data_IF_191499858550
#
_entry.id   IF_191499858550
#
_cell.length_a   1.000
_cell.length_b   1.000
_cell.length_c   1.000
_cell.angle_alpha   90.00
_cell.angle_beta   90.00
_cell.angle_gamma   90.00
#
_symmetry.space_group_name_H-M   'P 1'
#
loop_
_entity.id
_entity.type
_entity.pdbx_description
1 polymer ?
#
# COMPACT_ATOMS: atom_id res chain seq x y z
N UNK A 1 -21.16 -9.93 14.27
CA UNK A 1 -20.77 -9.22 13.31
C UNK A 1 -21.02 -9.84 11.88
N UNK A 2 -22.17 -9.62 11.81
CA UNK A 2 -22.63 -10.36 10.08
C UNK A 2 -23.26 -9.64 9.55
N UNK A 3 -23.66 -8.23 9.53
CA UNK A 3 -24.28 -7.96 9.49
C UNK A 3 -24.24 -6.35 8.63
N UNK A 4 -22.95 -6.12 8.18
CA UNK A 4 -22.21 -5.18 7.06
C UNK A 4 -21.88 -5.98 5.50
N UNK A 5 -21.80 -6.59 5.59
CA UNK A 5 -21.55 -7.11 4.39
C UNK A 5 -22.82 -7.42 3.23
N UNK A 6 -23.95 -7.80 3.52
CA UNK A 6 -25.17 -7.53 2.71
C UNK A 6 -25.74 -6.53 2.04
N UNK A 7 -25.17 -5.35 2.84
CA UNK A 7 -25.54 -3.87 1.65
C UNK A 7 -24.58 -4.01 0.65
N UNK A 8 -23.43 -4.63 0.54
CA UNK A 8 -22.74 -4.31 -0.70
C UNK A 8 -22.62 -4.80 -1.94
N UNK A 9 -23.25 -6.26 -1.64
CA UNK A 9 -23.77 -7.27 -2.94
C UNK A 9 -25.05 -6.58 -3.24
N UNK A 10 -25.95 -6.52 -2.81
CA UNK A 10 -27.46 -5.64 -3.03
C UNK A 10 -26.96 -4.68 -4.18
N UNK A 11 -25.75 -3.44 -3.79
CA UNK A 11 -25.31 -2.51 -4.79
C UNK A 11 -24.90 -2.87 -5.79
N UNK A 12 -24.40 -3.82 -6.03
CA UNK A 12 -23.85 -4.17 -7.66
C UNK A 12 -24.73 -5.35 -8.18
N UNK A 13 -25.83 -5.63 -7.65
CA UNK A 13 -27.00 -6.55 -8.53
C UNK A 13 -28.17 -5.09 -9.09
N UNK A 14 -27.99 -4.08 -9.03
CA UNK A 14 -29.12 -3.42 -9.68
C UNK A 14 -28.87 -2.37 -11.06
N UNK A 15 -27.77 -2.94 -11.59
CA UNK A 15 -27.42 -2.11 -12.73
C UNK A 15 -27.97 -2.86 -14.26
N UNK A 16 -29.19 -3.18 -14.22
CA UNK A 16 -29.57 -3.45 -15.50
C UNK A 16 -30.91 -2.89 -15.85
N UNK A 17 -30.58 -1.78 -16.86
CA UNK A 17 -31.59 -0.96 -17.89
C UNK A 17 -32.55 -0.91 -17.36
N UNK A 18 -32.77 0.84 -17.24
CA UNK A 18 -34.11 1.61 -18.56
C UNK A 18 -33.87 2.69 -17.79
N UNK A 19 -33.85 3.49 -19.21
CA UNK A 19 -34.38 5.32 -19.20
C UNK A 19 -35.24 5.38 -18.46
N UNK A 20 -35.32 6.34 -17.54
CA UNK A 20 -36.81 7.08 -17.16
C UNK A 20 -36.40 8.41 -16.58
N UNK A 21 -36.18 8.88 -16.94
CA UNK A 21 -36.12 10.76 -16.81
C UNK A 21 -37.29 11.12 -16.13
N UNK A 22 -37.17 11.15 -14.86
CA UNK A 22 -38.40 11.97 -14.06
C UNK A 22 -37.60 11.74 -12.41
N UNK A 23 -37.16 12.91 -12.04
CA UNK A 23 -36.63 12.93 -11.09
C UNK A 23 -38.12 13.01 -9.74
N UNK A 24 -37.97 11.78 -9.25
CA UNK A 24 -38.83 11.55 -7.87
C UNK A 24 -38.27 11.75 -6.48
N UNK A 25 -38.11 12.64 -6.03
CA UNK A 25 -37.53 12.70 -4.26
C UNK A 25 -38.15 11.38 -3.55
N UNK A 26 -36.99 10.96 -3.14
CA UNK A 26 -37.32 10.01 -1.90
C UNK A 26 -38.88 10.25 -1.00
N UNK A 27 -39.64 9.84 -1.42
CA UNK A 27 -40.74 9.33 -0.42
C UNK A 27 -40.70 8.67 0.46
N UNK A 28 -40.31 8.82 1.83
CA UNK A 28 -40.82 7.60 3.09
C UNK A 28 -41.71 7.76 3.10
N UNK A 29 -42.60 6.46 3.56
CA UNK A 29 -43.48 5.64 3.40
C UNK A 29 -43.40 5.46 5.25
N UNK A 30 -44.19 6.23 6.01
CA UNK A 30 -43.90 6.02 7.77
C UNK A 30 -45.49 5.14 7.94
N UNK A 31 -45.57 4.06 8.30
CA UNK A 31 -46.98 3.83 8.29
C UNK A 31 -48.01 4.24 9.17
N UNK A 32 -48.38 5.53 8.69
CA UNK A 32 -49.87 5.82 8.86
C UNK A 32 -50.07 7.12 7.83
N UNK A 33 -51.03 7.18 7.13
CA UNK A 33 -51.65 8.24 6.50
C UNK A 33 -51.82 9.69 6.95
N UNK A 34 -51.03 10.30 7.74
CA UNK A 34 -50.56 11.49 7.74
C UNK A 34 -49.37 12.41 7.17
N UNK A 35 -49.71 12.63 6.06
CA UNK A 35 -48.77 13.45 5.62
C UNK A 35 -48.80 14.51 6.22
N UNK A 36 -47.55 14.76 6.71
CA UNK A 36 -47.09 16.07 7.67
C UNK A 36 -46.50 16.66 6.92
N UNK A 37 -46.59 17.83 6.91
CA UNK A 37 -46.19 18.93 5.50
C UNK A 37 -44.38 19.45 5.87
N UNK A 38 -43.87 19.13 5.22
CA UNK A 38 -42.55 18.93 5.68
C UNK A 38 -41.95 20.46 5.89
N UNK A 39 -41.60 20.61 7.61
CA UNK A 39 -41.91 22.03 7.98
C UNK A 39 -40.16 22.57 7.61
N UNK A 40 -40.49 23.55 7.03
CA UNK A 40 -39.48 24.22 6.65
C UNK A 40 -38.34 24.32 7.71
N UNK A 41 -36.95 23.56 7.03
CA UNK A 41 -36.01 23.45 8.38
C UNK A 41 -35.26 24.53 8.68
N UNK A 42 -35.42 25.95 8.25
CA UNK A 42 -35.43 27.04 8.92
C UNK A 42 -36.64 27.31 10.38
N UNK A 43 -37.65 26.32 10.10
CA UNK A 43 -38.14 26.84 11.70
C UNK A 43 -37.86 25.76 12.80
N UNK A 44 -36.26 24.89 12.19
CA UNK A 44 -35.74 24.02 13.36
C UNK A 44 -34.91 24.68 14.10
N UNK A 45 -34.18 25.99 13.28
CA UNK A 45 -33.17 26.76 13.44
C UNK A 45 -33.79 27.51 15.21
N UNK A 46 -32.77 27.41 16.14
CA UNK A 46 -32.76 27.88 17.30
C UNK A 46 -32.33 29.37 17.42
N UNK A 47 -33.38 29.99 17.65
CA UNK A 47 -33.46 31.78 17.92
C UNK A 47 -33.24 32.23 19.52
N UNK A 48 -32.45 33.64 19.64
CA UNK A 48 -32.56 34.37 20.70
C UNK A 48 -34.49 34.70 21.14
N UNK A 49 -34.20 34.88 22.01
CA UNK A 49 -35.72 35.54 22.43
C UNK A 49 -36.08 37.02 21.86
N UNK A 50 -35.06 37.93 21.28
CA UNK A 50 -35.15 38.92 20.37
C UNK A 50 -35.27 38.06 18.89
N UNK A 51 -35.32 36.67 18.89
CA UNK A 51 -35.16 36.43 16.87
C UNK A 51 -34.29 36.26 16.09
N UNK A 52 -33.27 36.86 16.88
CA UNK A 52 -31.68 36.91 15.80
C UNK A 52 -31.38 35.21 16.04
N UNK A 53 -30.92 34.29 15.07
CA UNK A 53 -30.24 32.93 15.36
C UNK A 53 -28.75 33.01 16.24
N UNK A 54 -29.41 31.64 17.13
CA UNK A 54 -28.00 31.47 18.24
C UNK A 54 -26.88 30.76 17.01
N UNK A 55 -25.58 31.23 17.25
CA UNK A 55 -24.50 31.04 17.26
C UNK A 55 -23.91 29.84 17.79
N UNK A 56 -24.72 28.48 17.43
CA UNK A 56 -24.22 27.06 18.11
C UNK A 56 -24.00 26.13 16.79
N UNK A 57 -23.22 25.16 16.99
CA UNK A 57 -22.97 23.85 16.15
C UNK A 57 -24.32 22.72 15.57
N UNK A 58 -25.70 23.25 15.99
CA UNK A 58 -26.54 22.77 15.88
C UNK A 58 -26.75 23.26 14.85
N UNK A 59 -27.37 24.81 14.77
CA UNK A 59 -27.76 25.46 13.28
C UNK A 59 -26.59 25.52 12.85
N UNK A 60 -25.50 25.60 12.81
CA UNK A 60 -24.54 25.30 11.65
C UNK A 60 -24.68 24.39 11.32
N UNK A 61 -25.07 23.15 11.48
CA UNK A 61 -25.41 21.88 11.09
C UNK A 61 -26.51 21.44 10.51
N UNK A 62 -27.63 22.11 10.79
CA UNK A 62 -29.06 22.36 10.27
C UNK A 62 -28.54 23.28 9.03
N UNK A 63 -27.40 24.53 8.72
CA UNK A 63 -27.62 25.18 7.79
C UNK A 63 -26.76 24.04 6.56
N UNK A 64 -25.47 23.58 7.12
CA UNK A 64 -24.42 22.76 5.98
C UNK A 64 -26.16 21.61 5.57
N UNK A 65 -26.75 21.03 6.23
CA UNK A 65 -27.57 19.91 5.63
C UNK A 65 -28.63 20.61 4.92
N UNK A 66 -29.16 21.82 5.11
CA UNK A 66 -30.43 21.86 3.77
C UNK A 66 -30.36 22.67 3.32
N UNK A 67 -29.53 24.02 3.64
CA UNK A 67 -29.25 25.29 2.55
C UNK A 67 -28.33 24.31 1.59
N UNK A 68 -29.40 24.33 0.43
CA UNK A 68 -28.90 24.00 -1.30
C UNK A 68 -27.45 24.65 -1.70
N UNK A 69 -26.78 25.89 -1.10
CA UNK A 69 -25.95 26.00 -1.32
C UNK A 69 -24.55 24.92 -0.44
N UNK A 70 -24.61 24.60 0.51
CA UNK A 70 -24.11 23.73 1.26
C UNK A 70 -24.13 22.57 1.37
N UNK A 71 -25.25 22.07 1.10
CA UNK A 71 -25.42 20.59 1.05
C UNK A 71 -25.08 19.90 0.28
N UNK A 72 -24.94 18.52 0.48
CA UNK A 72 -23.40 18.03 -0.27
C UNK A 72 -22.05 18.70 -0.65
N UNK A 73 -22.07 19.64 -0.50
CA UNK A 73 -20.77 20.18 -1.13
C UNK A 73 -19.58 19.76 -0.42
N UNK A 74 -19.53 19.11 0.50
CA UNK A 74 -18.35 18.52 1.50
C UNK A 74 -18.65 16.89 1.33
N UNK A 75 -17.47 16.30 0.63
CA UNK A 75 -17.24 14.71 1.28
C UNK A 75 -16.44 14.34 1.98
N UNK A 76 -16.31 13.04 3.11
CA UNK A 76 -15.17 13.15 3.20
C UNK A 76 -14.19 11.81 3.22
N UNK A 77 -12.96 11.85 2.54
CA UNK A 77 -12.32 11.36 2.03
C UNK A 77 -11.86 10.26 3.22
N UNK A 78 -12.06 8.95 2.94
CA UNK A 78 -11.76 7.79 4.28
C UNK A 78 -10.64 7.23 4.12
N UNK A 79 -9.84 7.61 2.87
CA UNK A 79 -8.56 6.83 2.62
C UNK A 79 -7.36 8.32 3.01
N UNK A 80 -7.81 9.42 2.73
CA UNK A 80 -6.49 10.60 3.24
C UNK A 80 -7.43 11.20 4.67
N UNK A 81 -8.87 10.34 5.17
CA UNK A 81 -9.15 10.99 6.39
C UNK A 81 -9.43 11.92 6.63
N UNK A 82 -10.03 12.63 5.85
CA UNK A 82 -9.62 14.81 5.52
C UNK A 82 -11.37 14.83 4.58
N UNK A 83 -11.67 16.03 4.73
CA UNK A 83 -12.78 16.46 4.08
C UNK A 83 -12.44 17.27 2.54
N UNK A 84 -13.19 17.08 1.63
CA UNK A 84 -12.98 17.55 0.50
C UNK A 84 -13.79 18.07 0.06
N UNK A 85 -14.17 19.10 -1.10
CA UNK A 85 -15.13 19.66 -1.90
C UNK A 85 -15.92 18.43 -2.94
N UNK A 86 -16.77 18.81 -3.07
CA UNK A 86 -17.25 17.52 -4.22
C UNK A 86 -17.70 18.28 -5.10
N UNK A 87 -17.71 19.64 -5.67
CA UNK A 87 -17.48 20.43 -6.26
C UNK A 87 -16.92 22.15 -6.48
N UNK A 88 -16.71 22.58 -7.13
CA UNK A 88 -16.13 23.33 -7.26
C UNK A 88 -16.80 24.58 -6.06
N UNK A 89 -15.74 25.21 -5.50
CA UNK A 89 -16.54 26.36 -4.91
C UNK A 89 -15.09 27.25 -3.94
N UNK A 90 -16.07 28.44 -3.85
CA UNK A 90 -14.89 30.22 -4.30
C UNK A 90 -13.97 29.86 -4.58
N UNK A 91 -13.69 29.37 -5.69
CA UNK A 91 -12.75 29.35 -6.31
C UNK A 91 -11.65 28.09 -6.45
N UNK A 92 -11.88 27.26 -5.01
CA UNK A 92 -11.20 25.98 -5.00
C UNK A 92 -12.05 24.78 -6.06
N UNK A 93 -11.09 24.07 -6.57
CA UNK A 93 -11.87 23.11 -7.01
C UNK A 93 -12.02 22.02 -6.73
N UNK A 94 -13.17 21.29 -7.08
CA UNK A 94 -13.53 19.81 -6.21
C UNK A 94 -11.93 18.83 -6.24
N UNK A 95 -12.44 18.22 -5.03
CA UNK A 95 -11.00 16.93 -4.84
C UNK A 95 -10.14 17.86 -3.63
N UNK A 96 -10.17 19.26 -3.64
CA UNK A 96 -9.44 19.74 -2.97
C UNK A 96 -9.32 19.85 -1.56
N UNK A 97 -8.39 19.44 -0.45
CA UNK A 97 -8.64 19.91 0.87
C UNK A 97 -9.73 20.78 1.15
N UNK A 98 -10.82 21.13 2.39
CA UNK A 98 -11.17 21.93 2.85
C UNK A 98 -10.53 23.24 3.47
N UNK A 99 -9.37 22.75 3.72
CA UNK A 99 -8.57 23.98 4.38
C UNK A 99 -8.04 25.48 3.63
N UNK A 100 -8.60 24.94 1.88
CA UNK A 100 -8.51 25.83 1.00
C UNK A 100 -9.95 26.98 0.94
N UNK A 101 -10.45 26.69 1.21
CA UNK A 101 -11.96 27.00 1.52
C UNK A 101 -13.08 27.09 2.73
N UNK A 102 -11.82 27.00 3.63
CA UNK A 102 -12.89 26.96 4.89
C UNK A 102 -13.23 28.60 5.22
N UNK A 103 -12.48 29.33 5.33
CA UNK A 103 -12.38 31.31 5.16
C UNK A 103 -14.00 31.34 4.71
N UNK A 104 -13.94 30.99 3.36
CA UNK A 104 -14.79 31.71 2.81
C UNK A 104 -16.32 30.45 2.98
N UNK A 105 -16.47 29.51 3.11
CA UNK A 105 -17.68 28.99 3.78
C UNK A 105 -18.07 29.66 4.96
N UNK A 106 -16.89 29.74 6.38
CA UNK A 106 -17.41 30.66 7.58
C UNK A 106 -17.94 31.93 6.66
N UNK A 107 -17.57 32.44 6.07
CA UNK A 107 -17.73 34.06 5.72
C UNK A 107 -19.14 34.32 5.20
N UNK A 108 -19.71 32.99 4.39
CA UNK A 108 -20.66 33.28 3.37
C UNK A 108 -21.89 32.29 4.30
N UNK A 109 -21.69 31.95 4.97
CA UNK A 109 -22.66 31.44 6.59
C UNK A 109 -23.27 32.30 7.69
N UNK A 110 -21.82 33.72 7.78
CA UNK A 110 -21.80 34.69 8.32
C UNK A 110 -22.55 35.77 7.46
N UNK A 111 -22.33 36.13 6.31
CA UNK A 111 -23.28 36.87 5.35
C UNK A 111 -24.61 36.21 4.95
N UNK A 112 -25.12 34.97 4.88
CA UNK A 112 -26.50 34.33 4.69
C UNK A 112 -27.26 34.68 5.93
N UNK A 113 -26.70 34.34 7.02
CA UNK A 113 -27.45 34.00 8.63
C UNK A 113 -27.35 34.91 9.33
N UNK A 114 -26.63 35.87 9.45
CA UNK A 114 -26.21 37.02 10.29
C UNK A 114 -25.36 36.31 11.30
N UNK A 115 -25.35 35.15 11.57
CA UNK A 115 -24.32 34.02 12.66
C UNK A 115 -22.82 34.88 12.64
N UNK A 116 -21.66 34.80 13.46
CA UNK A 116 -20.33 35.03 13.53
C UNK A 116 -19.88 33.46 14.21
N UNK A 117 -19.58 32.80 13.50
CA UNK A 117 -19.18 31.38 14.42
C UNK A 117 -17.03 31.58 14.09
N UNK A 118 -16.68 30.87 14.85
CA UNK A 118 -15.80 30.91 14.61
C UNK A 118 -14.93 29.84 13.55
N UNK A 119 -13.96 29.69 12.76
CA UNK A 119 -13.72 28.87 11.35
C UNK A 119 -13.52 27.31 12.23
N UNK A 120 -12.94 27.53 13.74
CA UNK A 120 -13.17 25.71 14.36
C UNK A 120 -14.06 25.45 14.05
N UNK A 121 -15.35 26.28 14.35
CA UNK A 121 -16.79 25.83 14.98
C UNK A 121 -17.41 25.08 13.52
N UNK A 122 -16.99 25.89 12.27
CA UNK A 122 -17.76 25.72 11.04
C UNK A 122 -17.14 24.29 10.55
N UNK A 123 -15.64 24.19 10.93
CA UNK A 123 -14.60 23.29 10.17
C UNK A 123 -15.30 21.79 10.99
N UNK A 124 -15.19 22.05 12.20
CA UNK A 124 -16.16 20.54 13.14
C UNK A 124 -17.31 19.90 12.63
N UNK A 125 -18.52 21.10 12.44
CA UNK A 125 -19.73 20.81 12.00
C UNK A 125 -19.47 20.06 10.20
N UNK A 126 -18.67 20.55 9.76
CA UNK A 126 -18.46 19.96 8.46
C UNK A 126 -17.90 18.71 8.79
N UNK A 127 -16.84 18.61 9.09
CA UNK A 127 -16.30 16.95 9.23
C UNK A 127 -17.76 16.28 10.04
N UNK A 128 -18.06 16.63 10.83
CA UNK A 128 -18.95 15.29 11.42
C UNK A 128 -20.41 15.53 10.30
N UNK A 129 -20.73 16.57 9.80
CA UNK A 129 -21.79 16.29 8.62
C UNK A 129 -20.51 15.23 7.24
N UNK A 130 -19.78 15.63 7.02
CA UNK A 130 -19.26 14.71 5.94
C UNK A 130 -18.86 13.54 6.17
N UNK A 131 -18.50 13.08 7.22
CA UNK A 131 -18.04 12.10 7.94
C UNK A 131 -19.61 11.09 7.96
N UNK A 132 -20.45 11.44 8.43
CA UNK A 132 -21.61 10.98 8.54
C UNK A 132 -22.83 10.49 7.35
N UNK A 133 -22.44 11.62 6.64
CA UNK A 133 -23.78 11.86 5.58
C UNK A 133 -23.31 11.55 4.21
N UNK A 134 -21.63 11.78 4.20
CA UNK A 134 -21.09 11.74 2.70
C UNK A 134 -19.67 10.87 2.76
N UNK A 135 -19.61 10.21 3.44
CA UNK A 135 -18.47 9.32 3.18
C UNK A 135 -18.31 8.72 2.03
N UNK A 136 -17.22 8.93 1.69
CA UNK A 136 -16.63 8.09 0.08
C UNK A 136 -15.26 7.38 0.16
N UNK A 137 -14.54 6.33 -0.77
CA UNK A 137 -13.67 5.74 -0.61
C UNK A 137 -13.01 6.16 -2.60
N UNK A 138 -12.25 7.25 -2.89
CA UNK A 138 -11.59 7.44 -4.00
C UNK A 138 -10.97 6.68 -4.82
N UNK A 139 -10.61 5.58 -4.36
CA UNK A 139 -9.72 4.66 -4.72
C UNK A 139 -11.15 3.57 -5.63
N UNK A 140 -11.67 3.40 -4.30
CA UNK A 140 -12.91 2.42 -4.94
C UNK A 140 -13.99 3.59 -6.45
N UNK A 141 -13.96 4.38 -6.34
CA UNK A 141 -14.53 5.37 -7.07
C UNK A 141 -13.81 4.84 -8.72
N UNK A 142 -12.75 4.97 -8.56
CA UNK A 142 -11.69 4.93 -8.84
C UNK A 142 -11.08 3.71 -9.79
N UNK A 143 -11.47 2.57 -9.49
CA UNK A 143 -11.49 1.24 -9.72
C UNK A 143 -13.36 0.95 -10.06
N UNK A 144 -14.20 1.12 -9.96
CA UNK A 144 -15.59 1.13 -10.35
C UNK A 144 -15.08 1.69 -11.86
N UNK A 145 -14.92 2.90 -11.78
CA UNK A 145 -14.53 3.51 -12.89
C UNK A 145 -13.81 2.94 -13.95
N UNK A 146 -13.03 2.41 -13.84
CA UNK A 146 -11.89 1.61 -14.61
C UNK A 146 -12.85 0.01 -14.87
N UNK A 147 -13.26 -0.26 -14.18
CA UNK A 147 -14.48 -1.54 -14.05
C UNK A 147 -15.30 -1.17 -15.13
N UNK A 148 -16.16 0.11 -15.11
CA UNK A 148 -17.50 -0.05 -15.76
C UNK A 148 -16.80 0.53 -17.36
N UNK A 149 -15.11 0.85 -17.44
CA UNK A 149 -14.39 1.39 -18.77
C UNK A 149 -13.38 0.30 -19.30
N UNK A 150 -13.34 -0.69 -18.59
CA UNK A 150 -12.95 -1.67 -19.85
C UNK A 150 -12.93 -1.81 -20.97
N UNK A 151 -11.80 -2.12 -21.74
CA UNK A 151 -12.36 -2.29 -23.04
C UNK A 151 -12.08 -3.90 -23.82
N UNK A 152 -12.26 -5.06 -22.41
CA UNK A 152 -12.29 -6.16 -22.46
C UNK A 152 -10.48 -6.59 -23.43
N UNK A 153 -9.93 -5.94 -23.57
CA UNK A 153 -7.89 -6.29 -23.76
C UNK A 153 -7.47 -7.00 -22.72
N UNK A 154 -7.08 -7.89 -22.87
CA UNK A 154 -5.91 -8.37 -21.83
C UNK A 154 -4.82 -7.94 -21.85
N UNK A 155 -4.09 -7.38 -20.92
CA UNK A 155 -2.92 -6.44 -20.73
C UNK A 155 -2.23 -7.00 -19.61
N UNK A 156 -2.41 -7.32 -18.50
CA UNK A 156 -2.06 -7.05 -17.01
C UNK A 156 -1.37 -7.94 -16.83
N UNK A 157 -1.38 -9.59 -17.15
CA UNK A 157 -0.54 -10.43 -17.16
C UNK A 157 0.92 -9.75 -17.83
N UNK A 158 1.03 -9.46 -18.94
CA UNK A 158 1.98 -8.82 -19.63
C UNK A 158 2.77 -7.54 -19.66
N UNK A 159 2.21 -6.55 -18.41
CA UNK A 159 2.37 -5.35 -18.51
C UNK A 159 4.23 -5.37 -17.39
N UNK A 160 4.67 -6.12 -16.88
CA UNK A 160 6.04 -6.09 -16.59
C UNK A 160 6.72 -7.09 -17.65
N UNK A 161 5.96 -7.79 -18.91
CA UNK A 161 7.15 -8.32 -19.70
C UNK A 161 7.06 -7.63 -20.69
N UNK A 162 6.07 -7.01 -21.49
CA UNK A 162 6.09 -5.79 -22.59
C UNK A 162 6.99 -4.45 -22.05
N UNK A 163 7.05 -3.99 -20.88
CA UNK A 163 7.43 -2.88 -20.84
C UNK A 163 8.78 -2.50 -20.04
N UNK A 164 9.05 -3.58 -19.26
CA UNK A 164 10.18 -3.87 -18.53
C UNK A 164 11.20 -5.00 -18.93
N UNK A 165 10.85 -5.72 -19.89
CA UNK A 165 11.20 -6.78 -20.40
C UNK A 165 11.74 -7.92 -19.49
N UNK A 166 10.74 -7.96 -18.15
CA UNK A 166 11.11 -9.37 -17.73
C UNK A 166 10.70 -10.86 -18.70
N UNK A 167 10.86 -11.68 -18.17
CA UNK A 167 11.03 -12.96 -18.48
C UNK A 167 9.57 -13.62 -19.24
N UNK A 168 9.20 -13.82 -20.25
CA UNK A 168 7.94 -14.05 -20.19
C UNK A 168 7.31 -15.87 -19.84
N UNK A 169 7.45 -16.28 -18.58
CA UNK A 169 6.95 -17.73 -18.35
C UNK A 169 5.63 -17.56 -17.06
N UNK A 170 5.45 -18.92 -16.93
CA UNK A 170 4.45 -19.13 -16.09
C UNK A 170 4.37 -18.32 -14.53
N UNK A 171 5.62 -18.38 -13.94
CA UNK A 171 6.30 -18.03 -12.53
C UNK A 171 6.23 -16.30 -13.14
N UNK A 172 6.49 -15.38 -13.83
CA UNK A 172 6.60 -14.09 -13.99
C UNK A 172 4.91 -13.44 -13.86
N UNK A 173 4.70 -14.52 -15.03
CA UNK A 173 2.68 -14.02 -15.36
C UNK A 173 1.73 -14.09 -13.80
N UNK A 174 2.37 -15.20 -12.96
CA UNK A 174 1.58 -15.49 -11.68
C UNK A 174 2.05 -14.51 -10.62
N UNK A 175 3.39 -13.85 -10.58
CA UNK A 175 3.56 -12.93 -10.17
C UNK A 175 2.89 -11.30 -10.39
N UNK A 176 2.60 -11.14 -11.52
CA UNK A 176 2.26 -10.23 -12.13
C UNK A 176 0.15 -10.23 -11.44
N UNK A 177 -0.28 -11.51 -11.66
CA UNK A 177 -1.36 -11.59 -11.12
C UNK A 177 -1.64 -11.60 -9.46
N UNK A 178 -0.59 -12.35 -9.04
CA UNK A 178 -0.85 -12.03 -7.36
C UNK A 178 -0.81 -10.68 -6.78
N UNK A 179 -0.04 -9.86 -7.32
CA UNK A 179 0.18 -8.52 -7.54
C UNK A 179 -0.74 -7.66 -7.50
N UNK A 180 -1.46 -7.66 -8.68
CA UNK A 180 -2.97 -7.43 -8.84
C UNK A 180 -4.16 -7.95 -8.13
N UNK A 181 -4.26 -8.92 -7.92
CA UNK A 181 -5.03 -9.75 -6.57
C UNK A 181 -5.05 -8.96 -5.78
N UNK A 182 -3.38 -8.70 -4.98
CA UNK A 182 -3.70 -8.25 -3.99
C UNK A 182 -3.96 -6.38 -3.82
N UNK A 183 -3.78 -6.01 -4.97
CA UNK A 183 -4.03 -4.37 -5.23
C UNK A 183 -5.50 -4.23 -5.25
N UNK A 184 -6.01 -4.84 -6.09
CA UNK A 184 -7.89 -4.93 -5.92
C UNK A 184 -8.38 -5.39 -4.59
N UNK A 185 -7.96 -5.77 -4.16
CA UNK A 185 -8.13 -6.61 -2.13
C UNK A 185 -8.10 -5.42 -1.45
N UNK A 186 -6.80 -5.12 -1.62
CA UNK A 186 -7.08 -3.92 -0.76
C UNK A 186 -7.11 -2.27 -0.90
N UNK A 187 -8.18 -2.23 -1.91
CA UNK A 187 -9.05 -1.45 -2.29
C UNK A 187 -10.23 -2.01 -1.55
N UNK A 188 -10.76 -2.83 -1.63
CA UNK A 188 -11.79 -3.47 -1.25
C UNK A 188 -11.79 -3.75 0.28
N UNK A 189 -10.91 -4.08 0.56
CA UNK A 189 -10.38 -4.17 2.18
C UNK A 189 -9.00 -3.66 2.19
N UNK A 190 -8.66 -2.31 3.23
CA UNK A 190 -7.13 -2.14 3.56
C UNK A 190 -6.69 -3.40 4.78
N UNK A 191 -7.78 -4.18 5.51
CA UNK A 191 -7.49 -4.38 6.79
C UNK A 191 -7.16 -5.76 6.13
N UNK A 192 -6.99 -6.38 4.52
CA UNK A 192 -6.98 -7.77 4.29
C UNK A 192 -5.57 -8.03 4.33
N UNK A 193 -5.24 -9.43 4.91
CA UNK A 193 -3.51 -9.86 4.73
C UNK A 193 -2.99 -10.10 2.91
N UNK A 194 -2.07 -9.56 3.09
CA UNK A 194 -0.88 -9.22 2.01
C UNK A 194 -0.38 -9.07 2.59
N UNK A 195 0.64 -9.89 2.63
CA UNK A 195 2.26 -10.02 2.86
C UNK A 195 2.66 -10.53 1.70
N UNK A 196 2.97 -9.68 0.51
CA UNK A 196 3.70 -10.01 -0.23
C UNK A 196 4.38 -8.97 -0.66
N UNK A 197 5.46 -8.81 -1.47
CA UNK A 197 6.03 -7.64 -1.89
C UNK A 197 6.75 -7.76 -2.95
N UNK A 198 6.34 -7.05 -4.18
CA UNK A 198 6.98 -6.49 -5.70
C UNK A 198 8.33 -5.89 -5.51
N UNK A 199 9.57 -6.98 -5.90
CA UNK A 199 10.82 -6.25 -6.43
C UNK A 199 11.01 -6.17 -7.68
N UNK A 200 11.44 -5.00 -8.16
CA UNK A 200 11.85 -4.79 -9.71
C UNK A 200 13.17 -5.01 -9.57
N UNK A 201 14.20 -5.93 -9.83
CA UNK A 201 15.63 -5.63 -10.21
C UNK A 201 15.95 -6.20 -11.57
N UNK A 202 17.27 -4.95 -11.85
CA UNK A 202 18.26 -4.89 -13.27
C UNK A 202 18.39 -3.88 -13.43
N UNK A 203 18.88 -3.30 -14.93
CA UNK A 203 18.90 -1.96 -15.06
C UNK A 203 18.64 -1.20 -14.77
N UNK A 204 19.53 0.04 -14.82
CA UNK A 204 18.94 1.42 -14.12
C UNK A 204 18.42 2.13 -15.48
N UNK A 205 17.67 3.13 -15.08
CA UNK A 205 16.89 3.89 -16.34
C UNK A 205 15.85 2.60 -17.24
N UNK A 206 15.36 2.02 -16.80
CA UNK A 206 14.29 0.85 -18.01
C UNK A 206 13.01 1.64 -17.82
N UNK A 207 13.16 1.63 -16.43
CA UNK A 207 11.72 2.93 -15.96
C UNK A 207 10.84 1.70 -14.99
N UNK A 208 11.88 1.22 -14.19
CA UNK A 208 11.13 0.37 -12.66
C UNK A 208 10.02 1.08 -11.97
N UNK A 209 10.43 2.29 -11.70
CA UNK A 209 9.88 3.18 -10.29
C UNK A 209 8.47 4.07 -11.52
N UNK A 210 8.80 4.41 -12.77
CA UNK A 210 8.16 5.23 -13.95
C UNK A 210 7.01 4.16 -13.74
N UNK A 211 6.84 2.77 -14.17
CA UNK A 211 5.40 2.07 -14.15
C UNK A 211 4.98 2.44 -12.39
N UNK A 212 5.27 2.60 -12.12
CA UNK A 212 4.31 2.28 -10.81
C UNK A 212 3.99 3.53 -10.62
N UNK A 213 4.41 4.96 -10.58
CA UNK A 213 4.04 6.48 -10.77
C UNK A 213 2.91 6.00 -11.69
N UNK A 214 2.55 5.79 -12.87
CA UNK A 214 1.20 5.58 -13.87
C UNK A 214 0.62 4.95 -12.99
N UNK A 215 1.26 3.76 -13.13
CA UNK A 215 0.06 2.94 -12.26
C UNK A 215 -0.54 3.35 -11.19
N UNK A 216 -0.41 3.97 -10.27
CA UNK A 216 -0.87 4.82 -9.16
C UNK A 216 -1.27 5.43 -9.19
N UNK A 217 -1.06 6.10 -10.33
CA UNK A 217 -1.72 7.54 -10.40
C UNK A 217 -1.05 9.01 -8.85
N UNK A 218 -2.19 9.36 -9.00
CA UNK A 218 -2.31 10.18 -7.34
C UNK A 218 -2.41 9.43 -6.30
N UNK A 219 -2.12 8.35 -5.95
CA UNK A 219 -2.14 7.42 -5.03
C UNK A 219 -0.58 6.48 -5.10
N UNK A 220 0.40 7.07 -5.72
CA UNK A 220 1.19 6.45 -5.83
C UNK A 220 2.47 7.42 -4.65
N UNK A 221 2.63 6.66 -3.95
CA UNK A 221 4.36 7.19 -2.99
C UNK A 221 5.66 6.86 -3.36
N UNK A 222 6.89 7.33 -3.48
CA UNK A 222 8.29 6.64 -3.17
C UNK A 222 9.09 7.64 -1.83
N UNK A 223 7.99 8.48 -1.15
CA UNK A 223 8.46 9.92 -0.56
C UNK A 223 8.21 9.26 1.12
N UNK A 224 8.55 7.94 1.24
CA UNK A 224 8.82 7.52 2.61
C UNK A 224 10.83 7.23 3.11
N UNK A 225 10.78 7.57 4.39
CA UNK A 225 12.55 7.81 5.04
C UNK A 225 12.58 6.65 6.02
N UNK A 226 11.48 6.09 6.06
CA UNK A 226 10.98 4.79 6.92
C UNK A 226 9.68 4.26 7.19
N UNK A 227 9.60 2.89 7.45
CA UNK A 227 8.27 2.38 7.46
C UNK A 227 7.96 2.13 9.05
N UNK A 228 8.13 3.01 9.77
CA UNK A 228 7.94 2.74 11.00
C UNK A 228 7.85 4.04 11.91
N UNK A 229 8.32 5.14 11.25
CA UNK A 229 7.99 7.00 11.44
C UNK A 229 6.54 6.68 11.47
N UNK A 230 5.95 8.40 12.16
CA UNK A 230 4.55 8.41 12.42
C UNK A 230 4.28 9.37 10.98
N UNK A 231 5.16 10.04 10.48
CA UNK A 231 4.67 11.16 9.31
C UNK A 231 4.59 9.99 7.62
N UNK A 232 5.90 9.02 7.76
CA UNK A 232 5.69 8.23 6.53
C UNK A 232 4.89 6.70 6.74
N UNK A 233 4.06 6.59 7.87
CA UNK A 233 2.60 5.68 8.29
C UNK A 233 1.72 6.67 7.43
N UNK A 234 1.80 7.94 7.91
CA UNK A 234 0.34 8.79 7.28
C UNK A 234 0.70 8.75 5.90
N UNK A 235 1.63 9.26 5.15
CA UNK A 235 1.90 9.04 3.73
C UNK A 235 1.81 7.45 3.11
N UNK A 236 1.91 6.45 3.89
CA UNK A 236 1.74 5.14 3.15
C UNK A 236 0.52 4.85 3.57
N UNK A 237 -0.47 5.43 3.91
CA UNK A 237 -1.74 5.30 4.47
C UNK A 237 -2.57 6.05 3.04
N UNK A 238 -2.52 6.60 3.01
CA UNK A 238 -2.81 7.88 1.64
C UNK A 238 -2.92 7.30 0.20
N UNK A 239 -1.84 5.95 -0.14
CA UNK A 239 -1.47 5.38 -1.32
C UNK A 239 -2.16 4.16 -1.55
N UNK A 240 -1.92 3.93 -2.52
CA UNK A 240 -2.31 2.34 -3.10
C UNK A 240 -1.05 1.82 -3.21
N UNK A 241 -0.09 2.79 -4.13
CA UNK A 241 1.50 1.97 -3.99
C UNK A 241 2.43 2.75 -3.44
N UNK A 242 3.23 1.71 -2.50
CA UNK A 242 3.81 2.33 -2.15
C UNK A 242 5.10 1.48 -2.60
N UNK A 243 6.32 2.38 -3.05
CA UNK A 243 7.69 2.37 -3.62
C UNK A 243 8.67 2.95 -2.38
N UNK A 244 9.63 1.69 -2.27
CA UNK A 244 10.78 1.95 -1.63
C UNK A 244 11.88 1.91 -2.84
N UNK A 245 12.20 3.12 -3.54
CA UNK A 245 12.97 3.02 -4.71
C UNK A 245 14.50 2.46 -3.84
N UNK A 246 14.80 2.27 -4.69
CA UNK A 246 16.54 1.80 -4.46
C UNK A 246 16.54 0.60 -3.18
N UNK A 247 15.53 0.40 -2.89
CA UNK A 247 15.37 -0.17 -1.73
C UNK A 247 16.25 0.86 -0.51
N UNK A 248 15.72 2.25 -0.51
CA UNK A 248 17.02 2.88 0.49
C UNK A 248 16.28 3.02 1.53
N UNK A 249 15.20 2.62 2.48
CA UNK A 249 14.17 2.39 3.19
C UNK A 249 14.75 0.84 3.58
N UNK A 250 14.57 -0.09 3.08
CA UNK A 250 14.57 -1.10 3.62
C UNK A 250 15.84 -2.04 3.54
N UNK A 251 16.84 -1.50 3.09
CA UNK A 251 18.45 -1.56 3.43
C UNK A 251 18.56 -1.12 4.56
N UNK A 252 18.11 0.15 5.27
CA UNK A 252 18.61 0.08 6.73
C UNK A 252 17.48 -0.46 7.44
N UNK A 253 17.12 -1.31 7.64
CA UNK A 253 16.32 -1.88 8.73
C UNK A 253 16.82 -3.58 8.56
N UNK A 254 16.61 -4.15 9.74
CA UNK A 254 16.53 -5.61 9.98
C UNK A 254 15.70 -6.51 9.19
N UNK A 255 15.78 -7.40 8.57
CA UNK A 255 15.18 -8.22 7.76
C UNK A 255 13.81 -8.69 8.84
N UNK A 256 14.07 -9.07 9.99
CA UNK A 256 13.02 -9.45 10.84
C UNK A 256 12.02 -8.35 10.53
N UNK A 257 12.47 -7.53 11.07
CA UNK A 257 11.50 -5.97 11.46
C UNK A 257 11.18 -5.78 9.62
N UNK A 258 11.47 -6.01 8.66
CA UNK A 258 10.96 -6.31 7.78
C UNK A 258 9.61 -7.06 7.02
N UNK A 259 10.32 -8.41 7.65
CA UNK A 259 9.28 -9.13 7.32
C UNK A 259 7.61 -9.27 8.68
N UNK A 260 8.48 -8.50 9.55
CA UNK A 260 7.42 -8.05 10.31
C UNK A 260 6.40 -6.91 9.90
N UNK A 261 7.05 -6.00 9.42
CA UNK A 261 6.29 -4.78 8.90
C UNK A 261 5.21 -5.60 7.29
N UNK A 262 6.00 -5.73 6.71
CA UNK A 262 5.18 -6.62 5.40
C UNK A 262 3.62 -7.32 6.12
N UNK A 263 4.05 -7.98 6.89
CA UNK A 263 2.64 -9.16 7.46
C UNK A 263 1.81 -8.55 8.15
N UNK A 264 2.01 -7.23 8.95
CA UNK A 264 0.65 -5.83 9.29
C UNK A 264 -0.05 -6.22 8.57
N UNK A 265 -1.56 -6.09 9.11
CA UNK A 265 -2.45 -5.59 7.90
C UNK A 265 -3.03 -3.86 8.35
N UNK A 266 -2.54 -3.28 9.86
CA UNK A 266 -2.88 -2.32 10.25
C UNK A 266 -1.66 -1.40 10.31
N UNK A 267 -2.00 0.35 10.65
CA UNK A 267 -1.30 1.29 10.61
C UNK A 267 -1.77 1.86 12.17
N UNK A 268 -0.85 1.96 13.10
CA UNK A 268 -1.56 2.82 14.13
C UNK A 268 -0.43 4.23 14.20
N UNK A 269 -1.00 5.33 14.39
CA UNK A 269 -0.38 6.44 14.37
C UNK A 269 -1.00 7.39 14.96
N UNK A 270 -0.45 8.57 15.16
CA UNK A 270 -1.58 9.59 15.65
C UNK A 270 -0.93 11.03 14.89
N UNK A 271 -2.60 11.26 14.30
CA UNK A 271 -2.22 12.48 13.83
C UNK A 271 -1.86 13.77 14.05
N UNK A 272 -1.07 14.72 13.58
CA UNK A 272 -0.78 16.30 14.35
C UNK A 272 -1.98 16.59 15.00
N UNK A 273 -1.79 17.02 16.63
CA UNK A 273 -2.85 17.87 17.26
C UNK A 273 -3.85 16.74 18.22
N UNK A 274 -3.68 15.18 17.79
CA UNK A 274 -4.63 14.60 18.04
C UNK A 274 -4.54 13.85 19.09
N UNK A 275 -5.29 13.91 20.00
CA UNK A 275 -4.72 13.26 21.56
C UNK A 275 -5.15 11.73 21.20
N UNK A 276 -5.59 11.32 20.65
CA UNK A 276 -5.15 9.75 20.51
C UNK A 276 -4.63 9.27 19.05
N UNK A 277 -4.31 7.91 19.51
CA UNK A 277 -3.40 7.55 18.17
C UNK A 277 -5.28 6.92 17.34
N UNK A 278 -4.77 7.05 16.04
CA UNK A 278 -5.59 6.41 15.39
C UNK A 278 -4.99 5.00 14.59
N UNK A 279 -5.78 4.22 14.36
CA UNK A 279 -5.56 2.46 13.84
C UNK A 279 -6.23 2.49 12.31
N UNK A 280 -5.47 2.78 11.20
CA UNK A 280 -6.58 2.02 9.94
C UNK A 280 -5.50 0.95 9.31
N UNK A 281 -6.65 0.59 8.31
CA UNK A 281 -5.70 -0.41 7.36
C UNK A 281 -5.02 -0.32 6.51
N UNK A 282 -3.97 -1.15 6.63
CA UNK A 282 -2.54 -1.17 5.41
C UNK A 282 -3.16 -1.25 3.78
N UNK A 283 -3.77 -0.61 3.35
CA UNK A 283 -4.52 -0.92 2.22
C UNK A 283 -3.67 -0.39 1.16
N UNK A 284 -2.62 -1.00 1.02
CA UNK A 284 -1.63 -0.40 -0.13
C UNK A 284 -0.44 -2.12 0.02
N UNK A 285 0.02 -1.52 -1.36
CA UNK A 285 0.68 -3.00 -1.63
C UNK A 285 2.35 -2.23 -1.72
N UNK A 286 3.34 -3.03 -1.50
CA UNK A 286 4.65 -2.74 -1.22
C UNK A 286 5.36 -2.77 -2.14
N UNK A 287 5.88 -2.29 -3.29
CA UNK A 287 6.82 -2.43 -4.21
C UNK A 287 8.32 -1.70 -4.04
N UNK A 288 9.08 -2.39 -4.58
CA UNK A 288 10.38 -2.17 -3.95
C UNK A 288 11.22 -2.30 -5.49
N UNK A 289 12.03 -1.19 -5.85
CA UNK A 289 13.50 -1.49 -6.91
C UNK A 289 15.05 -1.31 -6.56
N UNK A 290 15.56 -2.41 -7.49
CA UNK A 290 17.23 -1.79 -7.11
C UNK A 290 17.50 -2.26 -8.83
N UNK A 291 18.99 -1.94 -8.76
CA UNK A 291 20.12 -2.45 -9.43
C UNK A 291 20.67 -3.48 -9.35
N UNK A 292 21.12 -3.44 -7.70
CA UNK A 292 21.86 -4.73 -7.74
C UNK A 292 21.00 -5.94 -7.73
N UNK A 293 21.37 -6.75 -8.48
CA UNK A 293 20.74 -8.19 -8.61
C UNK A 293 21.31 -8.92 -7.50
N UNK A 294 21.79 -9.25 -6.47
CA UNK A 294 22.02 -9.51 -5.72
C UNK A 294 21.63 -9.16 -4.35
N UNK A 295 20.64 -8.42 -3.94
CA UNK A 295 19.88 -7.91 -2.97
C UNK A 295 19.15 -8.91 -1.67
N UNK A 296 18.94 -10.31 -1.64
CA UNK A 296 18.67 -11.36 -0.97
C UNK A 296 19.03 -11.52 0.03
N UNK A 297 19.44 -10.81 1.16
CA UNK A 297 20.49 -11.03 2.10
C UNK A 297 20.09 -11.87 2.51
N UNK A 298 19.15 -12.77 2.96
CA UNK A 298 18.89 -13.75 3.77
C UNK A 298 17.87 -14.98 2.97
N UNK A 299 18.33 -16.26 3.10
CA UNK A 299 17.53 -17.39 2.33
C UNK A 299 16.40 -17.85 3.25
N UNK A 300 15.94 -17.29 4.45
CA UNK A 300 14.48 -17.98 5.09
C UNK A 300 13.61 -16.81 4.94
N UNK A 301 12.74 -17.06 4.83
CA UNK A 301 11.16 -16.64 4.71
C UNK A 301 11.33 -15.17 3.64
N UNK A 302 11.99 -15.62 2.35
CA UNK A 302 11.60 -15.13 1.28
C UNK A 302 10.49 -15.60 0.37
N UNK A 303 9.56 -16.13 0.56
CA UNK A 303 8.03 -16.34 0.31
C UNK A 303 7.14 -15.11 -0.04
N UNK A 304 7.85 -14.01 0.93
CA UNK A 304 7.24 -12.69 0.91
C UNK A 304 7.37 -12.18 -0.47
N UNK A 305 9.10 -12.07 -0.96
CA UNK A 305 9.29 -11.54 -1.82
C UNK A 305 8.98 -11.92 -3.26
N UNK A 306 8.30 -11.06 -3.94
CA UNK A 306 7.92 -11.35 -5.54
C UNK A 306 9.19 -10.59 -6.38
N UNK A 307 10.00 -11.78 -7.26
CA UNK A 307 11.03 -10.97 -7.34
C UNK A 307 11.00 -10.88 -9.17
N UNK A 308 10.88 -9.75 -10.04
CA UNK A 308 10.53 -9.71 -11.28
C UNK A 308 11.90 -9.42 -11.78
N UNK A 309 12.35 -10.33 -12.56
CA UNK A 309 14.21 -9.41 -13.62
C UNK A 309 13.52 -8.45 -14.48
N UNK A 310 14.12 -7.86 -14.82
CA UNK A 310 13.84 -6.76 -15.63
C UNK A 310 15.26 -6.71 -16.50
N UNK A 311 15.05 -6.53 -18.26
CA UNK A 311 15.78 -6.16 -18.99
C UNK A 311 15.56 -5.49 -20.26
N UNK A 312 16.61 -4.63 -20.88
CA UNK A 312 16.70 -3.64 -21.41
C UNK A 312 15.82 -4.44 -22.99
N UNK A 313 16.75 -5.13 -23.00
CA UNK A 313 16.78 -5.91 -24.68
C UNK A 313 15.60 -6.79 -24.57
N UNK A 314 14.78 -7.29 -23.32
CA UNK A 314 13.97 -8.50 -23.89
C UNK A 314 12.44 -7.34 -23.97
N UNK A 315 12.25 -6.34 -23.72
CA UNK A 315 11.60 -5.06 -23.47
C UNK A 315 11.05 -5.14 -24.99
N UNK A 316 9.15 -5.30 -24.84
CA UNK A 316 8.91 -5.19 -26.58
C UNK A 316 7.96 -3.78 -26.04
N UNK A 317 7.72 -3.13 -25.47
CA UNK A 317 7.24 -1.64 -25.77
C UNK A 317 8.63 -0.71 -24.59
N UNK A 318 7.95 0.45 -25.17
CA UNK A 318 9.04 1.73 -24.36
C UNK A 318 7.82 2.07 -23.24
N UNK A 319 8.59 2.40 -22.07
CA UNK A 319 7.61 2.93 -21.21
C UNK A 319 7.26 3.93 -20.76
N UNK A 320 7.84 5.05 -21.99
CA UNK A 320 7.43 6.68 -22.69
C UNK A 320 6.52 6.56 -23.01
N UNK A 321 5.94 5.15 -23.31
CA UNK A 321 4.24 5.05 -24.17
C UNK A 321 3.43 4.52 -23.25
N UNK A 322 3.83 4.08 -22.38
CA UNK A 322 2.99 3.65 -21.24
C UNK A 322 2.10 5.00 -20.94
N UNK A 323 0.99 4.78 -20.91
CA UNK A 323 0.15 5.92 -20.32
C UNK A 323 -1.28 5.61 -19.64
N UNK A 324 -0.99 6.67 -18.70
CA UNK A 324 -2.38 6.65 -17.65
C UNK A 324 -3.98 5.61 -18.26
N UNK A 325 -4.03 6.03 -19.23
CA UNK A 325 -5.21 5.79 -19.64
C UNK A 325 -5.16 3.69 -20.04
N UNK A 326 -3.73 3.65 -20.86
CA UNK A 326 -3.24 2.19 -20.33
C UNK A 326 -3.85 1.41 -19.07
N UNK A 327 -2.53 2.25 -17.89
CA UNK A 327 -3.01 1.75 -16.71
C UNK A 327 -4.29 1.68 -16.07
N UNK A 328 -5.11 2.37 -16.42
CA UNK A 328 -6.71 2.53 -16.00
C UNK A 328 -7.57 0.96 -16.99
N UNK A 329 -7.05 0.82 -18.02
CA UNK A 329 -7.19 -0.36 -18.71
C UNK A 329 -7.06 -1.41 -18.27
N UNK A 330 -5.87 -2.02 -17.39
CA UNK A 330 -5.22 -2.73 -17.01
C UNK A 330 -5.63 -3.13 -15.09
N UNK A 331 -6.11 -1.77 -14.90
CA UNK A 331 -7.12 -1.98 -13.32
C UNK A 331 -8.10 -2.43 -13.57
N UNK A 332 -9.16 -1.61 -14.91
CA UNK A 332 -9.94 -2.47 -14.96
C UNK A 332 -9.99 -3.85 -15.50
N UNK A 333 -9.01 -4.13 -16.28
CA UNK A 333 -9.41 -6.00 -16.21
C UNK A 333 -8.77 -6.64 -14.83
N UNK A 334 -7.83 -6.05 -14.41
CA UNK A 334 -7.89 -6.63 -12.53
C UNK A 334 -8.97 -6.77 -11.94
N UNK A 335 -10.05 -5.28 -12.23
CA UNK A 335 -11.30 -5.11 -11.35
C UNK A 335 -11.95 -6.43 -11.81
N UNK A 336 -11.97 -6.80 -13.30
CA UNK A 336 -13.23 -7.49 -13.76
C UNK A 336 -12.61 -9.09 -13.20
N UNK A 337 -11.22 -9.58 -13.37
CA UNK A 337 -10.70 -10.73 -12.98
C UNK A 337 -10.41 -11.12 -11.42
N UNK A 338 -10.94 -9.80 -10.63
CA UNK A 338 -10.41 -10.49 -8.96
C UNK A 338 -11.66 -9.68 -7.98
N UNK A 339 -12.58 -8.97 -8.42
CA UNK A 339 -13.48 -8.02 -7.64
C UNK A 339 -14.93 -9.03 -6.99
N UNK A 340 -15.01 -10.21 -7.57
CA UNK A 340 -16.23 -11.40 -7.44
C UNK A 340 -15.21 -11.83 -5.98
N UNK A 341 -14.20 -12.29 -6.63
CA UNK A 341 -13.35 -13.04 -5.04
C UNK A 341 -13.49 -12.37 -3.59
N UNK A 342 -13.91 -13.32 -2.58
CA UNK A 342 -13.89 -12.81 -1.53
C UNK A 342 -12.23 -12.66 -0.38
N UNK A 343 -11.70 -13.51 -1.16
CA UNK A 343 -10.06 -13.68 -0.75
C UNK A 343 -8.96 -13.27 -2.09
N UNK A 344 -7.87 -13.11 -1.18
CA UNK A 344 -6.88 -12.94 -2.48
C UNK A 344 -6.17 -14.67 -2.38
N UNK A 345 -6.87 -15.40 -3.91
CA UNK A 345 -6.82 -16.18 -4.06
C UNK A 345 -5.55 -17.01 -5.32
N UNK A 346 -5.12 -15.74 -5.88
CA UNK A 346 -3.89 -16.15 -6.57
C UNK A 346 -2.18 -16.02 -5.87
N UNK A 347 -2.27 -15.55 -4.74
CA UNK A 347 -1.50 -15.88 -3.48
C UNK A 347 -1.40 -17.46 -3.25
N UNK A 348 -2.18 -18.33 -3.66
CA UNK A 348 -1.98 -19.91 -2.95
C UNK A 348 -1.67 -20.49 -4.53
N UNK A 349 -1.62 -19.72 -5.60
CA UNK A 349 -1.29 -20.36 -6.43
C UNK A 349 0.26 -19.92 -6.61
N UNK A 350 1.30 -19.31 -5.71
CA UNK A 350 2.80 -19.01 -6.00
C UNK A 350 3.28 -19.84 -4.79
N UNK A 351 3.70 -20.68 -5.70
CA UNK A 351 4.40 -22.25 -4.64
C UNK A 351 5.36 -21.45 -4.19
N UNK A 352 6.19 -21.86 -3.07
CA UNK A 352 7.97 -21.36 -2.58
C UNK A 352 8.42 -21.66 -3.81
N UNK A 353 8.03 -22.80 -4.53
CA UNK A 353 9.41 -23.08 -5.24
C UNK A 353 9.48 -22.38 -6.56
N UNK A 354 8.40 -21.86 -7.18
CA UNK A 354 7.78 -21.27 -7.92
C UNK A 354 9.17 -19.99 -7.48
N UNK A 355 8.70 -19.05 -6.43
CA UNK A 355 9.28 -18.26 -6.27
C UNK A 355 11.08 -18.28 -6.03
N UNK A 356 11.65 -19.39 -5.59
CA UNK A 356 12.95 -19.57 -5.62
C UNK A 356 13.35 -19.60 -6.70
N UNK A 357 12.77 -19.86 -7.75
CA UNK A 357 13.38 -19.53 -8.97
C UNK A 357 13.60 -18.76 -9.51
N UNK A 358 13.18 -17.39 -9.67
CA UNK A 358 13.05 -16.28 -9.57
C UNK A 358 13.80 -15.27 -8.61
N UNK A 359 14.53 -16.21 -7.54
CA UNK A 359 14.92 -15.48 -6.84
C UNK A 359 16.29 -15.81 -6.58
N UNK A 360 16.56 -17.36 -7.14
CA UNK A 360 18.00 -18.01 -7.29
C UNK A 360 19.18 -16.89 -8.00
N UNK A 361 19.10 -15.69 -9.05
CA UNK A 361 19.61 -14.90 -9.28
C UNK A 361 19.67 -13.51 -8.56
N UNK A 362 19.41 -13.63 -7.57
CA UNK A 362 18.98 -12.53 -7.17
C UNK A 362 19.54 -12.51 -5.48
N UNK A 363 19.54 -13.98 -4.91
CA UNK A 363 20.65 -14.48 -3.88
C UNK A 363 22.21 -13.28 -3.57
N UNK A 364 22.17 -12.83 -2.86
CA UNK A 364 23.19 -12.29 -2.37
C UNK A 364 24.48 -13.21 -2.06
N UNK A 365 25.05 -13.74 -3.01
CA UNK A 365 26.46 -13.89 -2.23
C UNK A 365 27.65 -13.32 -1.90
N UNK A 366 27.90 -13.03 -0.91
CA UNK A 366 29.44 -12.09 -0.61
C UNK A 366 29.89 -12.56 -1.12
N UNK A 367 31.40 -11.77 -1.73
CA UNK A 367 33.01 -12.57 -2.24
C UNK A 367 33.55 -13.21 -1.11
N UNK A 368 33.25 -12.55 -0.16
CA UNK A 368 33.23 -13.72 1.38
C UNK A 368 32.70 -15.14 1.58
N UNK A 369 31.49 -14.86 0.86
CA UNK A 369 30.50 -16.88 0.61
C UNK A 369 31.31 -16.71 -0.27
N UNK A 370 31.35 -16.88 -1.65
CA UNK A 370 32.00 -17.15 -2.68
C UNK A 370 33.19 -17.82 -2.14
N UNK A 371 34.41 -16.92 -2.04
CA UNK A 371 35.35 -17.17 -1.65
C UNK A 371 35.36 -18.51 -0.31
N UNK A 372 34.87 -18.77 0.64
CA UNK A 372 34.72 -19.64 1.19
C UNK A 372 34.17 -20.73 0.80
N UNK A 373 33.13 -20.67 -0.23
CA UNK A 373 32.33 -21.99 -0.78
C UNK A 373 33.35 -23.03 -1.59
N UNK A 374 34.36 -21.30 -2.56
CA UNK A 374 34.70 -22.25 -3.26
C UNK A 374 36.50 -23.03 -2.73
N UNK A 375 36.39 -22.50 -1.32
CA UNK A 375 37.93 -23.29 -0.54
C UNK A 375 37.40 -24.21 0.14
N UNK A 376 36.10 -24.65 0.16
CA UNK A 376 35.09 -25.72 0.67
C UNK A 376 35.41 -27.10 -0.36
N UNK A 377 34.77 -26.43 -1.68
CA UNK A 377 34.74 -27.48 -2.56
C UNK A 377 36.41 -27.81 -3.50
N UNK A 378 37.25 -26.86 -3.12
CA UNK A 378 38.37 -27.17 -3.54
C UNK A 378 39.07 -28.16 -2.42
N UNK A 379 38.88 -28.11 -0.98
CA UNK A 379 39.61 -28.97 -0.11
C UNK A 379 38.17 -29.99 0.68
N UNK A 380 37.61 -31.28 -0.14
CA UNK A 380 36.71 -32.21 0.08
C UNK A 380 37.24 -32.52 1.60
N UNK A 381 38.54 -32.80 2.09
CA UNK A 381 39.30 -33.47 3.30
C UNK A 381 38.94 -32.69 4.44
N UNK A 382 38.62 -31.50 4.37
CA UNK A 382 38.57 -30.79 5.71
C UNK A 382 37.19 -30.42 6.00
N UNK A 383 37.11 -31.36 7.21
CA UNK A 383 36.31 -31.74 7.96
C UNK A 383 35.85 -30.81 9.27
N UNK A 384 36.40 -29.79 9.38
CA UNK A 384 36.71 -28.94 10.79
C UNK A 384 37.27 -27.58 10.04
N UNK A 385 36.80 -26.60 10.45
CA UNK A 385 36.91 -25.16 9.78
C UNK A 385 36.86 -24.16 11.32
N UNK A 386 37.33 -23.52 11.51
CA UNK A 386 37.31 -22.48 12.55
C UNK A 386 37.09 -20.80 12.04
N UNK A 387 36.29 -19.94 12.28
CA UNK A 387 36.25 -18.44 12.17
C UNK A 387 37.43 -17.81 12.10
N UNK A 388 38.13 -18.61 12.67
CA UNK A 388 39.40 -17.70 12.56
C UNK A 388 40.67 -18.47 11.10
N UNK A 389 40.53 -19.56 11.09
CA UNK A 389 40.81 -19.94 9.84
C UNK A 389 40.67 -19.63 9.07
N UNK A 390 39.17 -19.82 8.62
CA UNK A 390 38.45 -18.86 7.45
C UNK A 390 38.59 -17.58 7.34
N UNK A 391 38.96 -16.35 7.89
CA UNK A 391 39.30 -15.23 7.99
C UNK A 391 40.90 -14.99 7.83
N UNK A 392 41.75 -15.93 8.12
CA UNK A 392 43.26 -15.25 8.35
C UNK A 392 43.70 -16.62 6.93
N UNK A 393 43.37 -17.73 6.77
CA UNK A 393 44.01 -18.45 5.92
C UNK A 393 42.91 -18.88 4.73
N UNK A 394 41.58 -18.70 4.36
CA UNK A 394 40.87 -18.65 3.56
C UNK A 394 40.74 -17.06 2.41
N UNK A 395 39.88 -16.17 3.61
CA UNK A 395 40.07 -14.89 3.01
C UNK A 395 41.03 -13.77 3.29
N UNK A 396 42.41 -13.88 3.84
CA UNK A 396 43.26 -13.67 3.77
C UNK A 396 43.46 -12.03 4.61
N UNK A 397 42.51 -12.66 5.38
CA UNK A 397 42.53 -10.97 6.31
C UNK A 397 43.29 -11.18 7.94
N UNK A 398 44.04 -10.85 8.11
CA UNK A 398 44.38 -10.89 9.31
C UNK A 398 43.99 -9.99 10.33
N UNK A 399 43.76 -10.20 11.82
CA UNK A 399 43.34 -9.52 12.78
C UNK A 399 42.07 -9.57 13.38
N UNK A 400 41.41 -10.71 13.15
CA UNK A 400 39.48 -10.95 12.79
C UNK A 400 39.46 -10.82 14.42
N UNK A 401 40.11 -10.42 15.84
CA UNK A 401 39.61 -10.29 16.83
C UNK A 401 39.30 -9.11 16.82
N UNK A 402 40.11 -7.76 16.41
CA UNK A 402 39.31 -6.70 16.08
C UNK A 402 38.03 -6.09 15.06
N UNK A 403 38.01 -7.33 14.24
CA UNK A 403 37.02 -7.21 13.05
C UNK A 403 35.79 -8.27 13.57
N UNK A 404 34.99 -7.58 14.52
CA UNK A 404 33.63 -8.04 14.66
C UNK A 404 32.67 -7.90 13.47
N UNK A 405 32.45 -7.03 12.73
CA UNK A 405 32.22 -7.45 11.89
C UNK A 405 31.68 -8.84 11.02
N UNK A 406 33.48 -8.73 10.39
CA UNK A 406 33.96 -10.40 9.62
C UNK A 406 33.37 -11.74 10.75
N UNK A 407 33.75 -11.33 11.57
CA UNK A 407 33.59 -12.95 12.52
C UNK A 407 32.12 -13.12 12.49
N UNK A 408 30.96 -11.96 12.90
CA UNK A 408 29.97 -12.24 12.31
C UNK A 408 29.41 -12.70 11.23
N UNK A 409 30.17 -12.18 9.80
CA UNK A 409 29.60 -12.72 8.90
C UNK A 409 30.09 -13.94 8.22
N UNK A 410 31.04 -14.23 8.51
CA UNK A 410 31.46 -15.85 8.57
C UNK A 410 30.70 -16.57 9.33
N UNK A 411 30.32 -16.07 10.50
CA UNK A 411 28.98 -16.91 11.07
C UNK A 411 27.86 -17.40 10.67
N UNK A 412 27.62 -16.16 10.30
CA UNK A 412 26.31 -16.41 9.40
C UNK A 412 26.49 -17.07 8.27
N UNK A 413 27.62 -16.93 7.54
CA UNK A 413 27.53 -18.23 6.22
C UNK A 413 27.42 -19.12 6.49
N UNK A 414 28.47 -19.70 7.52
CA UNK A 414 28.70 -21.43 7.85
C UNK A 414 27.18 -22.01 8.85
N UNK A 415 26.68 -20.99 9.58
CA UNK A 415 25.31 -21.21 9.85
C UNK A 415 24.57 -21.69 8.83
N UNK A 416 24.29 -21.49 7.72
CA UNK A 416 23.75 -21.46 7.11
C UNK A 416 24.42 -22.37 6.08
N UNK A 417 25.08 -22.72 5.85
CA UNK A 417 25.78 -23.95 5.12
C UNK A 417 25.34 -25.51 5.50
N UNK A 418 24.35 -25.71 4.59
CA UNK A 418 24.23 -27.61 4.51
C UNK A 418 25.23 -28.17 4.98
N UNK A 419 24.95 -28.96 5.81
CA UNK A 419 26.57 -30.32 5.82
C UNK A 419 27.59 -29.77 7.09
N UNK A 420 27.03 -28.83 7.59
CA UNK A 420 28.14 -28.31 8.92
C UNK A 420 27.44 -27.74 9.93
N UNK A 421 27.93 -28.17 10.82
CA UNK A 421 27.44 -27.96 12.15
C UNK A 421 28.12 -26.92 13.27
N UNK A 422 27.87 -26.17 13.97
CA UNK A 422 28.57 -25.35 14.66
C UNK A 422 28.62 -26.10 16.40
N UNK A 423 30.09 -26.11 16.54
CA UNK A 423 30.28 -26.79 18.08
C UNK A 423 31.23 -26.84 18.86
N UNK A 424 31.65 -27.11 20.06
CA UNK A 424 33.13 -27.68 20.56
C UNK A 424 33.45 -28.97 19.80
N UNK A 425 34.79 -29.09 19.15
CA UNK A 425 35.37 -30.21 18.58
C UNK A 425 36.64 -30.44 18.85
N UNK A 426 36.96 -31.74 19.20
CA UNK A 426 38.36 -31.95 19.20
C UNK A 426 39.36 -32.14 17.94
N UNK A 427 40.21 -31.30 17.81
CA UNK A 427 41.42 -30.91 16.65
C UNK A 427 42.09 -32.62 16.64
N UNK A 428 42.48 -32.72 15.37
CA UNK A 428 43.75 -33.55 15.40
C UNK A 428 45.16 -33.38 15.96
N UNK A 429 45.82 -32.46 17.01
CA UNK A 429 46.49 -31.98 18.08
C UNK A 429 46.23 -32.55 19.57
N UNK A 430 44.73 -32.92 19.39
CA UNK A 430 44.39 -32.70 20.95
C UNK A 430 43.78 -32.12 21.79
N UNK A 431 43.83 -30.42 21.00
CA UNK A 431 43.27 -29.34 21.38
C UNK A 431 41.82 -29.17 21.24
N UNK A 432 40.85 -28.77 22.29
CA UNK A 432 39.56 -28.22 22.03
C UNK A 432 39.41 -26.92 21.24
N UNK A 433 38.83 -27.26 20.38
CA UNK A 433 38.44 -26.15 19.88
C UNK A 433 36.84 -26.02 19.08
N UNK A 434 36.39 -24.47 19.41
CA UNK A 434 35.01 -23.80 18.77
C UNK A 434 34.99 -23.86 17.42
N UNK A 435 34.22 -24.37 16.62
CA UNK A 435 34.28 -24.29 15.48
C UNK A 435 33.06 -25.20 14.42
N UNK A 436 33.43 -25.32 13.02
CA UNK A 436 32.34 -25.88 12.62
C UNK A 436 32.75 -27.39 11.61
N UNK A 437 32.29 -28.29 11.88
CA UNK A 437 32.40 -29.59 11.72
C UNK A 437 31.54 -30.46 10.54
N UNK A 438 31.82 -31.01 9.32
CA UNK A 438 31.06 -31.41 8.62
C UNK A 438 30.56 -32.58 9.00
N UNK A 439 29.35 -32.77 8.96
CA UNK A 439 28.03 -33.68 9.65
C UNK A 439 27.85 -34.80 8.21
#
# INVERSE_FOLDING_TARGET
MTEVNDTYLESLEHFSDEDDTSEKEPVYDLPNNNIVPMRDWKELLHKTDKGGLINSGYNISLILQNDLEFKGLFKYDTRRNQVVLSRDYANVKAGVNLLSAQGAVRNRINEKYLINPTTMSVNEQIEIEASTHYPYNPLQELFNSAYSNWDGKKRMETLFIDYLGVEDNEVSRKITRVFFDGLIHKVKDPFVKFDRVLDLVGDQGIGKTRIFEILGGEYYTDSIGSLTDKDDKIEMSRNLIVNDDEMAVTNKMSFEDLKKFVSETSLTFRKPYAINPITVGKGFVIVRSTNNIEYLKDKTGNRRFMTLVVSKERRTKNIKDFTREEALQILGEAAHEFVGNDNITEDETLTPEMLAQTQAQSHYTSDIEDTILDWIEANPEEDMLTTKFLAEDVLQINNIANNQKLSRQIKYIMNNLDGWKYGNYRMSNGQRSRGYKRV
#
